data_IF_672476886753
#
_entry.id   IF_672476886753
#
_cell.length_a   1.000
_cell.length_b   1.000
_cell.length_c   1.000
_cell.angle_alpha   90.00
_cell.angle_beta   90.00
_cell.angle_gamma   90.00
#
_symmetry.space_group_name_H-M   'P 1'
#
loop_
_entity.id
_entity.type
_entity.pdbx_description
1 polymer ?
#
# COMPACT_ATOMS: atom_id res chain seq x y z
N UNK A 1 4.49 -0.12 -2.45
CA UNK A 1 4.01 -1.55 -1.07
C UNK A 1 4.76 -1.57 0.09
N UNK A 2 3.61 -2.07 1.12
CA UNK A 2 4.12 -2.02 2.92
C UNK A 2 4.18 -3.35 3.26
N UNK A 3 3.55 -4.10 2.81
CA UNK A 3 2.85 -4.90 3.79
C UNK A 3 2.02 -4.41 5.36
N UNK A 4 2.49 -4.74 5.95
CA UNK A 4 1.65 -3.78 7.11
C UNK A 4 1.93 -2.74 7.82
N UNK A 5 2.98 -2.24 7.08
CA UNK A 5 3.02 -0.79 7.44
C UNK A 5 2.41 0.46 7.05
N UNK A 6 1.59 0.31 6.29
CA UNK A 6 0.81 0.60 5.79
C UNK A 6 0.18 1.87 6.63
N UNK A 7 0.12 2.25 8.33
CA UNK A 7 -0.13 3.27 8.63
C UNK A 7 1.14 4.16 8.71
N UNK A 8 2.06 4.02 8.09
CA UNK A 8 3.02 4.86 8.14
C UNK A 8 3.02 5.84 7.09
N UNK A 9 2.18 5.15 6.50
CA UNK A 9 1.37 6.04 5.14
C UNK A 9 0.41 7.10 5.70
N UNK A 10 -0.35 6.53 6.28
CA UNK A 10 -1.51 7.77 6.85
C UNK A 10 -0.42 8.58 7.49
N UNK A 11 0.50 8.56 8.36
CA UNK A 11 0.97 9.69 8.53
C UNK A 11 1.81 10.48 8.16
N UNK A 12 2.18 10.12 7.47
CA UNK A 12 3.23 10.64 5.94
C UNK A 12 1.86 11.85 5.46
N UNK A 13 0.53 11.12 5.12
CA UNK A 13 -0.15 11.67 4.22
C UNK A 13 -0.70 12.77 5.25
N UNK A 14 -0.73 12.80 6.43
CA UNK A 14 -1.25 13.75 7.74
C UNK A 14 -0.14 14.55 7.21
N UNK A 15 1.03 14.32 7.42
CA UNK A 15 1.88 15.86 7.64
C UNK A 15 2.15 16.11 6.19
N UNK A 16 1.91 15.68 4.94
CA UNK A 16 1.89 16.77 3.93
C UNK A 16 0.51 17.84 3.58
N UNK A 17 -0.38 16.87 4.10
CA UNK A 17 -1.98 17.22 4.24
C UNK A 17 -2.14 18.97 5.27
N UNK A 18 -1.63 18.62 6.18
CA UNK A 18 -0.85 19.93 7.12
C UNK A 18 0.02 21.08 6.91
N UNK A 19 0.91 20.65 5.74
CA UNK A 19 2.13 21.39 5.35
C UNK A 19 0.98 22.53 3.83
N UNK A 20 0.07 22.01 3.43
CA UNK A 20 -1.43 22.81 2.64
C UNK A 20 -0.67 21.54 0.80
N UNK A 21 -0.28 20.59 0.95
CA UNK A 21 0.04 20.00 -0.19
C UNK A 21 -1.75 19.34 -0.15
N UNK A 22 -1.98 19.55 -1.84
CA UNK A 22 -3.46 19.64 -1.98
C UNK A 22 -3.04 17.60 -2.71
N UNK A 23 -3.75 16.77 -2.76
CA UNK A 23 -3.63 15.69 -3.79
C UNK A 23 -4.82 15.50 -4.79
N UNK A 24 -4.07 15.55 -5.85
CA UNK A 24 -4.79 15.43 -6.71
C UNK A 24 -4.90 13.81 -7.88
N UNK A 25 -4.39 13.37 -7.69
CA UNK A 25 -4.25 12.04 -8.12
C UNK A 25 -3.30 10.91 -6.61
N UNK A 26 -3.28 9.80 -6.85
CA UNK A 26 -2.59 8.76 -5.79
C UNK A 26 -2.55 7.34 -6.83
N UNK A 27 -1.51 6.49 -6.00
CA UNK A 27 -1.37 5.39 -6.87
C UNK A 27 -0.97 4.43 -5.54
N UNK A 28 -1.35 3.06 -5.10
CA UNK A 28 -0.76 2.47 -4.97
C UNK A 28 -0.81 0.73 -4.93
N UNK A 29 -0.06 0.53 -4.45
CA UNK A 29 0.38 -1.15 -4.65
C UNK A 29 0.07 -1.64 -3.08
N UNK A 30 -0.69 -3.11 -2.78
CA UNK A 30 -0.28 -3.20 -1.52
C UNK A 30 -0.98 -2.84 -0.40
N UNK A 31 -0.64 -2.48 0.62
CA UNK A 31 -1.07 -1.82 1.74
C UNK A 31 -0.96 -0.08 1.91
N UNK A 32 -0.12 0.13 0.51
CA UNK A 32 -0.54 1.35 -0.28
C UNK A 32 -1.98 1.51 -1.26
N UNK A 33 -2.41 0.30 -1.65
CA UNK A 33 -3.48 0.47 -2.33
C UNK A 33 -4.84 0.82 -1.53
N UNK A 34 -4.19 0.30 -0.04
CA UNK A 34 -5.97 0.63 0.28
C UNK A 34 -5.70 1.49 1.17
N UNK A 35 -4.48 2.80 1.23
CA UNK A 35 -4.44 4.09 1.38
C UNK A 35 -4.79 5.11 0.14
N UNK A 36 -4.41 4.57 -1.04
CA UNK A 36 -4.63 4.91 -2.50
C UNK A 36 -6.56 4.71 -2.33
N UNK A 37 -7.06 3.71 -1.70
CA UNK A 37 -8.29 3.48 -2.11
C UNK A 37 -9.34 4.43 -0.95
N UNK A 38 -8.58 4.50 0.05
CA UNK A 38 -9.58 5.52 1.74
C UNK A 38 -9.21 7.10 0.97
N UNK A 39 -8.17 7.29 0.18
CA UNK A 39 -8.16 8.72 -0.13
C UNK A 39 -9.35 9.47 -1.23
N UNK A 40 -9.37 7.63 -2.32
CA UNK A 40 -10.53 7.74 -3.43
C UNK A 40 -11.67 8.07 -2.92
N UNK A 41 -12.06 7.47 -1.58
CA UNK A 41 -13.37 7.36 -1.29
C UNK A 41 -13.49 8.43 -0.04
N UNK A 42 -12.65 9.35 0.73
CA UNK A 42 -12.08 9.89 2.15
C UNK A 42 -11.75 11.45 1.70
N UNK A 43 -11.10 11.40 0.85
CA UNK A 43 -10.41 13.02 0.66
C UNK A 43 -11.50 14.15 0.12
N UNK A 44 -11.41 14.90 1.02
CA UNK A 44 -12.10 15.96 1.05
C UNK A 44 -11.04 17.23 0.89
N UNK A 45 -10.84 18.14 -0.11
CA UNK A 45 -9.84 18.86 -0.65
C UNK A 45 -10.39 20.33 0.32
N UNK A 46 -11.46 20.72 0.85
CA UNK A 46 -11.83 21.65 1.58
C UNK A 46 -11.37 21.56 3.00
N UNK A 47 -11.41 20.31 3.71
CA UNK A 47 -11.09 20.40 5.19
C UNK A 47 -10.27 18.38 5.01
N UNK A 48 -8.84 18.68 4.69
CA UNK A 48 -7.88 18.26 5.41
C UNK A 48 -7.94 17.63 6.56
N UNK A 49 -8.24 18.30 7.77
CA UNK A 49 -8.79 17.49 9.11
C UNK A 49 -9.46 16.42 9.08
N UNK A 50 -10.80 16.35 7.94
CA UNK A 50 -11.44 15.32 7.79
C UNK A 50 -11.12 14.11 7.10
N UNK A 51 -10.12 14.92 5.91
CA UNK A 51 -9.30 13.75 5.46
C UNK A 51 -8.45 12.73 6.36
N UNK A 52 -7.41 13.56 7.24
CA UNK A 52 -6.64 13.26 8.33
C UNK A 52 -7.52 12.24 9.11
N UNK A 53 -8.60 12.44 10.00
CA UNK A 53 -9.65 11.99 11.16
C UNK A 53 -9.96 10.63 10.18
N UNK A 54 -10.60 10.60 9.15
CA UNK A 54 -11.33 9.62 8.19
C UNK A 54 -10.23 8.55 7.88
N UNK A 55 -9.07 8.76 7.51
CA UNK A 55 -8.05 7.92 7.25
C UNK A 55 -7.11 7.30 8.77
N UNK A 56 -7.23 7.87 9.96
CA UNK A 56 -6.69 7.57 10.70
C UNK A 56 -7.47 6.33 11.58
N UNK A 57 -8.98 6.91 11.41
CA UNK A 57 -10.11 5.80 11.67
C UNK A 57 -10.14 4.66 10.81
N UNK A 58 -10.26 4.63 9.77
CA UNK A 58 -10.16 3.40 9.00
C UNK A 58 -8.90 2.65 9.11
N UNK A 59 -7.77 3.03 9.55
CA UNK A 59 -6.54 2.57 10.08
C UNK A 59 -6.77 1.33 10.65
N UNK A 60 -6.93 2.34 12.05
CA UNK A 60 -7.15 1.98 13.84
C UNK A 60 -7.94 0.88 13.36
N UNK A 61 -9.10 0.61 12.68
CA UNK A 61 -10.30 -0.44 12.49
C UNK A 61 -9.92 -1.23 11.90
N UNK A 62 -9.20 -1.41 11.33
CA UNK A 62 -8.68 -2.54 9.96
C UNK A 62 -7.50 -3.30 10.63
N UNK A 63 -7.40 -3.77 11.98
CA UNK A 63 -6.33 -4.45 12.31
C UNK A 63 -6.04 -5.84 11.56
N UNK A 64 -4.72 -6.45 11.06
CA UNK A 64 -4.52 -7.09 10.45
C UNK A 64 -5.35 -8.74 11.38
N UNK A 65 -5.04 -8.74 12.21
CA UNK A 65 -5.14 -10.20 13.39
C UNK A 65 -6.83 -10.02 12.57
N UNK A 66 -7.87 -9.45 13.57
CA UNK A 66 -8.92 -9.07 13.16
C UNK A 66 -9.60 -9.54 11.97
N UNK A 67 -9.04 -9.32 10.70
CA UNK A 67 -9.63 -9.60 9.39
C UNK A 67 -8.71 -11.05 8.88
N UNK A 68 -8.20 -11.57 9.51
CA UNK A 68 -7.76 -12.71 9.59
C UNK A 68 -8.92 -14.33 9.43
N UNK A 69 -8.83 -14.34 8.15
CA UNK A 69 -9.79 -15.93 7.99
C UNK A 69 -9.37 -17.44 7.19
N UNK A 70 -8.89 -17.78 8.63
CA UNK A 70 -7.47 -18.32 8.46
C UNK A 70 -8.46 -19.99 7.60
N UNK A 71 -7.50 -20.52 6.97
CA UNK A 71 -8.07 -21.99 5.76
C UNK A 71 -7.52 -23.31 6.86
N UNK A 72 -8.43 -24.15 6.97
CA UNK A 72 -8.22 -25.12 7.47
C UNK A 72 -6.82 -26.67 6.95
N UNK A 73 -7.37 -26.43 5.52
CA UNK A 73 -6.09 -27.08 4.62
C UNK A 73 -6.12 -26.13 3.49
N UNK A 74 -5.16 -25.18 3.23
CA UNK A 74 -4.10 -24.77 1.71
C UNK A 74 -3.77 -25.59 0.82
N UNK A 75 -5.16 -26.09 0.00
CA UNK A 75 -4.38 -27.27 -0.98
C UNK A 75 -4.68 -26.52 -2.52
N UNK A 76 -3.79 -26.81 -3.54
CA UNK A 76 -3.68 -26.02 -4.69
C UNK A 76 -3.05 -24.34 -4.73
N UNK A 77 -3.87 -23.19 -5.51
CA UNK A 77 -3.82 -22.17 -5.50
C UNK A 77 -3.76 -21.41 -4.13
N UNK A 78 -4.39 -21.99 -2.94
CA UNK A 78 -4.82 -21.09 -1.90
C UNK A 78 -4.03 -20.65 -0.87
N UNK A 79 -4.28 -19.77 -0.08
CA UNK A 79 -3.28 -18.78 0.42
C UNK A 79 -4.06 -19.53 2.17
N UNK A 80 -3.13 -19.41 3.20
CA UNK A 80 -3.24 -19.06 4.04
C UNK A 80 -4.52 -18.65 4.95
N UNK A 81 -4.86 -17.83 4.23
CA UNK A 81 -6.14 -17.11 4.39
C UNK A 81 -6.80 -16.89 3.40
N UNK A 82 -8.01 -16.59 3.36
CA UNK A 82 -9.28 -16.53 2.36
C UNK A 82 -9.17 -15.04 1.89
N UNK A 83 -8.80 -14.21 2.83
CA UNK A 83 -8.97 -12.78 2.69
C UNK A 83 -10.27 -12.16 2.60
N UNK A 84 -11.36 -12.59 2.48
CA UNK A 84 -13.03 -12.72 2.54
C UNK A 84 -13.20 -11.06 3.24
N UNK A 85 -12.34 -11.58 4.55
CA UNK A 85 -13.15 -10.35 5.39
C UNK A 85 -12.43 -9.32 5.40
N UNK A 86 -10.94 -9.28 4.53
CA UNK A 86 -10.37 -7.69 4.16
C UNK A 86 -11.61 -7.64 2.77
N UNK A 87 -11.67 -7.91 2.15
CA UNK A 87 -12.96 -7.64 1.06
C UNK A 87 -14.34 -7.15 1.84
N UNK A 88 -14.94 -7.52 2.56
CA UNK A 88 -15.91 -7.14 3.10
C UNK A 88 -16.07 -5.75 4.02
N UNK A 89 -14.97 -5.56 4.73
CA UNK A 89 -14.44 -4.45 5.56
C UNK A 89 -14.30 -3.21 4.26
N UNK A 90 -13.50 -3.99 3.14
CA UNK A 90 -13.21 -2.74 1.74
C UNK A 90 -14.54 -2.22 1.31
N UNK A 91 -15.39 -3.26 1.22
CA UNK A 91 -16.62 -2.75 1.07
C UNK A 91 -17.96 -2.19 1.71
N UNK A 92 -17.85 -2.51 2.80
CA UNK A 92 -18.26 -1.49 3.91
C UNK A 92 -17.55 -0.12 3.85
N UNK A 93 -16.25 0.37 3.43
CA UNK A 93 -15.79 1.86 3.85
C UNK A 93 -14.99 2.48 2.74
N UNK A 94 -15.20 1.80 1.20
CA UNK A 94 -14.67 2.29 -0.08
C UNK A 94 -16.15 2.52 -0.94
N UNK A 95 -16.04 3.75 -1.77
CA UNK A 95 -16.69 3.20 -3.05
C UNK A 95 -17.08 2.13 -3.57
N UNK A 96 -17.53 1.94 -4.22
CA UNK A 96 -18.15 0.55 -5.41
C UNK A 96 -16.93 0.31 -6.45
N UNK A 97 -16.87 1.84 -7.33
CA UNK A 97 -16.38 1.61 -8.67
C UNK A 97 -14.71 2.49 -8.15
N UNK A 98 -13.96 2.88 -9.10
CA UNK A 98 -13.04 3.84 -9.42
C UNK A 98 -13.85 5.05 -10.05
N UNK A 99 -15.10 4.93 -11.05
CA UNK A 99 -15.75 6.03 -10.93
C UNK A 99 -16.64 7.24 -10.08
N UNK A 100 -16.75 6.72 -8.97
CA UNK A 100 -17.14 6.98 -7.85
C UNK A 100 -16.25 7.59 -6.84
N UNK A 101 -14.94 7.52 -6.98
CA UNK A 101 -13.72 8.26 -6.18
C UNK A 101 -13.87 10.02 -6.69
N UNK A 102 -13.64 10.19 -5.56
CA UNK A 102 -13.36 11.96 -5.23
C UNK A 102 -11.70 12.20 -6.44
N UNK A 103 -11.06 11.77 -6.35
CA UNK A 103 -9.53 11.91 -7.13
C UNK A 103 -9.57 10.81 -7.68
N UNK A 104 -8.91 10.59 -8.86
CA UNK A 104 -8.98 9.61 -9.77
C UNK A 104 -7.46 9.05 -9.08
N UNK A 105 -7.79 7.43 -8.88
CA UNK A 105 -6.81 6.13 -7.93
C UNK A 105 -6.58 5.60 -9.13
N UNK A 106 -4.96 4.92 -9.30
CA UNK A 106 -4.58 3.73 -9.56
C UNK A 106 -4.52 2.74 -8.73
N UNK A 107 -5.01 1.35 -8.98
CA UNK A 107 -4.39 0.37 -8.11
C UNK A 107 -4.20 -0.60 -8.52
N UNK A 108 -2.42 -1.30 -8.00
CA UNK A 108 -1.68 -1.99 -8.97
C UNK A 108 -1.72 -3.51 -8.31
N UNK A 109 -2.04 -4.56 -9.33
CA UNK A 109 -2.42 -5.96 -8.98
C UNK A 109 -0.98 -6.30 -9.97
N UNK A 110 -0.80 -7.72 -10.01
CA UNK A 110 -0.07 -8.64 -10.86
C UNK A 110 -0.81 -9.60 -11.36
N UNK A 111 -1.11 -9.76 -12.36
CA UNK A 111 -2.20 -10.75 -13.19
C UNK A 111 -0.83 -12.20 -13.34
N UNK A 112 -1.35 -12.93 -12.70
CA UNK A 112 -0.87 -14.46 -12.87
C UNK A 112 -0.99 -15.13 -14.06
N UNK A 113 -2.71 -15.09 -14.86
CA UNK A 113 -2.42 -15.56 -15.72
C UNK A 113 -2.07 -15.18 -16.96
N UNK A 114 -1.92 -13.79 -16.78
CA UNK A 114 -0.70 -12.92 -18.35
C UNK A 114 0.62 -13.11 -17.91
N UNK A 115 0.80 -12.95 -16.90
CA UNK A 115 2.18 -12.84 -16.11
C UNK A 115 2.77 -11.16 -15.96
N UNK A 116 2.10 -10.18 -16.07
CA UNK A 116 2.24 -8.86 -16.14
C UNK A 116 1.40 -7.75 -15.07
N UNK A 117 1.62 -6.70 -14.82
CA UNK A 117 1.12 -5.80 -13.72
C UNK A 117 0.11 -5.38 -14.40
N UNK A 118 -0.89 -5.32 -13.92
CA UNK A 118 -2.20 -4.53 -14.28
C UNK A 118 -2.40 -3.40 -13.14
N UNK A 119 -2.35 -1.93 -14.14
CA UNK A 119 -3.05 -0.83 -12.52
C UNK A 119 -4.65 -0.88 -13.30
N UNK A 120 -5.23 -0.76 -12.30
CA UNK A 120 -6.44 -0.59 -12.19
C UNK A 120 -6.64 1.10 -12.07
N UNK A 121 -7.75 1.85 -12.94
CA UNK A 121 -8.02 3.07 -12.75
C UNK A 121 -9.73 3.26 -13.16
N UNK A 122 -10.20 4.56 -13.81
CA UNK A 122 -11.42 4.56 -14.07
C UNK A 122 -11.80 4.49 -15.57
N UNK A 123 -10.43 4.22 -15.98
CA UNK A 123 -10.73 3.64 -17.49
C UNK A 123 -11.36 1.89 -17.48
N UNK A 124 -10.97 1.11 -16.47
CA UNK A 124 -11.48 0.07 -16.19
C UNK A 124 -13.21 0.03 -15.61
N UNK A 125 -14.16 0.11 -16.96
CA UNK A 125 -15.15 0.62 -16.32
C UNK A 125 -15.83 -0.86 -15.57
N UNK A 126 -16.74 -0.38 -14.76
CA UNK A 126 -17.70 -1.54 -13.82
C UNK A 126 -16.71 -2.42 -12.98
N UNK A 127 -15.33 -2.40 -13.02
CA UNK A 127 -14.89 -3.59 -12.26
C UNK A 127 -14.61 -2.57 -10.55
N UNK A 128 -15.15 -3.17 -9.78
CA UNK A 128 -14.98 -2.84 -7.97
C UNK A 128 -13.65 -2.43 -7.53
N UNK A 129 -13.70 -1.62 -7.04
CA UNK A 129 -12.33 -1.00 -6.16
C UNK A 129 -11.96 -1.21 -4.95
N UNK A 130 -12.75 -1.83 -4.45
CA UNK A 130 -12.71 -2.99 -3.04
C UNK A 130 -11.42 -4.43 -3.93
N UNK A 131 -12.15 -4.29 -4.75
CA UNK A 131 -12.01 -6.41 -5.45
C UNK A 131 -10.61 -5.91 -6.00
N UNK A 132 -9.99 -4.78 -6.31
CA UNK A 132 -8.91 -4.12 -6.96
C UNK A 132 -7.97 -4.21 -5.32
N UNK A 133 -8.49 -3.59 -4.91
CA UNK A 133 -7.67 -3.61 -3.84
C UNK A 133 -7.42 -4.81 -2.72
N UNK A 134 -8.15 -5.23 -2.82
CA UNK A 134 -7.85 -6.98 -2.04
C UNK A 134 -7.24 -7.56 -3.21
N UNK A 135 -7.56 -7.22 -4.25
CA UNK A 135 -6.54 -8.50 -5.01
C UNK A 135 -5.26 -7.76 -4.93
N UNK A 136 -4.72 -6.77 -4.23
CA UNK A 136 -3.65 -5.88 -4.95
C UNK A 136 -3.02 -6.36 -3.26
N UNK A 137 -3.38 -6.47 -2.59
CA UNK A 137 -3.53 -6.60 -0.90
C UNK A 137 -2.90 -8.75 -0.58
N UNK A 138 -3.00 -8.75 -1.67
CA UNK A 138 -3.34 -10.86 -2.06
C UNK A 138 -1.51 -11.20 -2.07
N UNK A 139 -0.99 -10.89 -0.89
CA UNK A 139 0.24 -12.01 -0.95
C UNK A 139 0.59 -13.36 -1.35
N UNK A 140 1.11 -14.02 -1.96
CA UNK A 140 0.77 -15.17 -2.16
C UNK A 140 1.66 -16.22 -1.20
N UNK A 141 0.59 -17.03 -1.38
CA UNK A 141 1.00 -18.29 -0.07
C UNK A 141 0.26 -17.70 1.39
N UNK A 142 -0.08 -16.57 1.45
CA UNK A 142 -0.63 -15.84 2.61
C UNK A 142 -2.10 -15.63 2.33
N UNK A 143 -2.45 -15.43 1.13
CA UNK A 143 -3.40 -15.07 0.85
C UNK A 143 -4.27 -15.67 -0.35
N UNK A 144 -5.44 -16.06 -0.60
CA UNK A 144 -5.83 -16.37 -2.19
C UNK A 144 -5.90 -15.57 -3.19
N UNK A 145 -5.19 -15.51 -4.18
CA UNK A 145 -5.03 -14.91 -5.30
C UNK A 145 -6.91 -14.72 -5.67
N UNK A 146 -7.11 -13.41 -5.86
CA UNK A 146 -8.63 -12.59 -6.48
C UNK A 146 -8.85 -12.85 -8.24
N UNK A 147 -9.80 -13.59 -8.57
CA UNK A 147 -9.88 -13.52 -10.16
C UNK A 147 -10.90 -11.73 -10.12
N UNK A 148 -10.78 -11.45 -11.06
CA UNK A 148 -11.25 -10.24 -11.96
C UNK A 148 -11.21 -10.47 -13.46
N UNK A 149 -12.04 -9.93 -13.93
CA UNK A 149 -12.57 -10.66 -15.09
C UNK A 149 -11.55 -11.60 -16.23
N UNK A 150 -12.01 -12.53 -14.69
CA UNK A 150 -11.71 -14.36 -15.56
C UNK A 150 -9.89 -14.63 -15.44
N UNK A 151 -9.55 -13.73 -15.12
CA UNK A 151 -8.00 -13.67 -14.85
C UNK A 151 -7.73 -13.38 -13.11
N UNK A 152 -6.79 -14.62 -12.76
CA UNK A 152 -6.32 -14.44 -11.45
C UNK A 152 -5.19 -13.67 -10.91
N UNK A 153 -5.17 -12.62 -9.86
CA UNK A 153 -4.56 -11.20 -9.55
C UNK A 153 -4.28 -11.86 -8.45
N UNK A 154 -3.24 -11.13 -7.64
CA UNK A 154 -2.29 -11.41 -6.77
C UNK A 154 -1.55 -9.58 -6.66
N UNK A 155 -1.18 -9.71 -5.17
CA UNK A 155 0.25 -8.46 -4.79
C UNK A 155 1.06 -7.85 -6.12
N UNK A 156 0.58 -6.73 -6.35
CA UNK A 156 0.96 -6.05 -7.49
C UNK A 156 2.73 -6.26 -7.26
N UNK A 157 2.75 -6.02 -5.71
CA UNK A 157 4.02 -5.62 -5.38
C UNK A 157 5.76 -6.91 -5.91
N UNK A 158 5.07 -8.06 -6.31
CA UNK A 158 5.64 -8.65 -7.06
C UNK A 158 6.58 -8.07 -8.33
N UNK A 159 5.71 -7.38 -8.85
CA UNK A 159 6.50 -6.63 -10.11
C UNK A 159 6.35 -5.22 -10.40
N UNK A 160 5.75 -4.38 -9.37
CA UNK A 160 5.26 -2.73 -9.62
C UNK A 160 5.35 -2.86 -7.88
N UNK A 161 6.39 -2.57 -7.14
CA UNK A 161 5.86 -2.29 -5.66
C UNK A 161 6.09 -0.66 -5.75
N UNK A 162 6.70 -0.21 -6.51
CA UNK A 162 6.47 1.79 -6.25
C UNK A 162 6.58 1.88 -7.58
N UNK A 163 5.27 2.20 -8.47
CA UNK A 163 5.64 2.46 -9.59
C UNK A 163 5.29 3.97 -9.79
N UNK A 164 6.51 4.72 -9.48
CA UNK A 164 6.05 6.21 -9.71
C UNK A 164 6.05 6.77 -10.92
N UNK A 165 6.65 5.80 -12.04
CA UNK A 165 6.76 6.07 -13.45
C UNK A 165 5.31 6.14 -14.23
N UNK A 166 4.24 5.85 -13.41
CA UNK A 166 2.95 5.73 -14.03
C UNK A 166 2.27 7.58 -14.04
N UNK A 167 3.10 8.20 -13.09
CA UNK A 167 2.63 9.70 -13.56
C UNK A 167 3.67 10.15 -14.25
N UNK A 168 4.80 9.70 -15.18
CA UNK A 168 5.49 10.44 -15.92
C UNK A 168 6.55 11.33 -15.43
N UNK A 169 7.13 12.39 -15.90
CA UNK A 169 8.00 12.96 -15.49
C UNK A 169 7.40 14.26 -14.96
N UNK A 170 6.40 14.23 -14.50
CA UNK A 170 5.71 15.16 -13.71
C UNK A 170 6.43 16.11 -12.54
N UNK A 171 6.78 17.56 -11.96
CA UNK A 171 7.01 18.13 -11.36
C UNK A 171 6.17 17.58 -10.01
N UNK A 172 5.37 17.71 -10.26
CA UNK A 172 3.87 17.60 -8.67
C UNK A 172 4.13 16.43 -8.10
N UNK A 173 4.55 15.07 -8.66
CA UNK A 173 4.74 14.03 -7.68
C UNK A 173 5.64 13.62 -6.52
N UNK A 174 4.76 13.20 -5.86
CA UNK A 174 5.76 12.69 -4.29
C UNK A 174 5.09 11.09 -4.09
N UNK A 175 6.73 10.75 -4.01
CA UNK A 175 6.68 8.97 -4.04
C UNK A 175 7.25 8.76 -2.45
N UNK A 176 6.35 8.57 -2.18
CA UNK A 176 6.10 7.70 -0.49
C UNK A 176 6.92 6.38 -0.55
N UNK A 177 8.13 5.66 -0.20
CA UNK A 177 9.08 4.88 -0.02
C UNK A 177 9.74 4.62 1.11
N UNK A 178 9.49 3.12 1.53
CA UNK A 178 10.13 3.11 2.20
C UNK A 178 12.01 2.63 2.86
N UNK A 179 12.74 3.47 3.66
CA UNK A 179 13.80 3.72 2.90
C UNK A 179 14.27 1.69 3.80
N UNK A 180 15.28 1.67 3.12
CA UNK A 180 16.27 0.58 4.22
C UNK A 180 17.15 1.53 5.10
N UNK A 181 16.91 1.67 6.09
CA UNK A 181 17.89 1.83 7.41
C UNK A 181 19.23 1.53 7.52
N UNK A 182 19.01 0.37 7.26
CA UNK A 182 20.44 -0.59 7.59
C UNK A 182 20.93 -1.67 6.70
N UNK A 183 21.64 -2.47 6.24
CA UNK A 183 22.13 -3.53 5.48
C UNK A 183 21.34 -4.57 6.56
N UNK A 184 20.63 -5.60 5.44
CA UNK A 184 19.69 -6.49 5.98
C UNK A 184 19.84 -6.90 6.84
N UNK A 185 19.28 -6.85 8.43
CA UNK A 185 19.63 -8.04 9.67
C UNK A 185 19.75 -8.79 9.19
N UNK A 186 20.66 -10.29 9.10
CA UNK A 186 20.50 -11.49 8.73
C UNK A 186 19.30 -12.02 9.74
N UNK A 187 18.36 -12.46 9.18
CA UNK A 187 17.21 -12.99 10.15
C UNK A 187 17.21 -14.55 9.47
N UNK A 188 17.19 -14.77 10.78
CA UNK A 188 17.51 -16.62 10.62
C UNK A 188 16.11 -17.08 10.15
N UNK A 189 16.13 -17.79 9.11
CA UNK A 189 14.83 -18.28 8.31
C UNK A 189 14.51 -19.98 9.32
N UNK A 190 13.86 -20.19 10.17
CA UNK A 190 13.76 -20.97 10.87
C UNK A 190 12.48 -21.90 10.44
N UNK A 191 11.39 -21.02 10.17
CA UNK A 191 9.87 -21.72 9.64
C UNK A 191 9.84 -21.92 8.10
N UNK A 192 8.60 -21.86 7.63
CA UNK A 192 7.92 -21.91 6.48
C UNK A 192 7.64 -20.09 6.24
N UNK A 193 6.74 -19.90 6.79
CA UNK A 193 6.61 -18.60 7.01
C UNK A 193 7.74 -17.56 7.10
N UNK A 194 8.57 -17.37 7.89
CA UNK A 194 9.89 -16.88 7.86
C UNK A 194 10.42 -17.17 5.92
N UNK A 195 10.11 -18.33 5.20
CA UNK A 195 10.90 -18.40 4.08
C UNK A 195 9.89 -17.46 3.00
N UNK A 196 9.17 -17.87 3.05
CA UNK A 196 7.61 -16.97 2.72
C UNK A 196 7.93 -15.45 2.62
N UNK A 197 7.94 -14.81 4.17
CA UNK A 197 8.13 -13.69 4.35
C UNK A 197 9.74 -13.32 3.18
N UNK A 198 10.29 -14.09 3.75
CA UNK A 198 11.81 -13.32 3.11
C UNK A 198 11.74 -13.40 1.63
N UNK A 199 11.14 -14.30 1.11
CA UNK A 199 11.29 -14.37 -0.63
C UNK A 199 10.20 -13.21 -1.01
N UNK A 200 9.12 -13.13 -0.29
CA UNK A 200 8.30 -11.88 -0.71
C UNK A 200 9.23 -10.09 -0.81
N UNK A 201 9.89 -10.57 0.38
CA UNK A 201 10.67 -9.21 0.38
C UNK A 201 11.35 -8.97 -0.51
N UNK A 202 12.29 -10.11 -1.15
CA UNK A 202 13.49 -10.04 -1.69
C UNK A 202 13.19 -9.80 -2.84
N UNK A 203 11.40 -10.04 -3.44
CA UNK A 203 11.38 -10.07 -4.44
C UNK A 203 10.40 -8.71 -5.16
N UNK A 204 9.95 -7.59 -3.83
CA UNK A 204 10.04 -6.91 -3.99
C UNK A 204 10.53 -5.85 -3.49
N UNK A 205 11.82 -6.22 -2.90
CA UNK A 205 13.18 -5.19 -2.99
C UNK A 205 13.93 -5.14 -4.70
N UNK A 206 13.22 -6.09 -5.08
CA UNK A 206 13.92 -6.53 -6.73
C UNK A 206 13.60 -5.32 -7.79
N UNK A 207 12.03 -5.46 -7.05
CA UNK A 207 11.31 -4.52 -8.07
C UNK A 207 11.25 -3.14 -7.93
N UNK A 208 11.86 -2.83 -6.66
CA UNK A 208 11.81 -1.39 -6.57
C UNK A 208 12.72 -0.05 -6.88
N UNK A 209 14.07 -1.17 -7.37
CA UNK A 209 14.82 -0.45 -8.04
C UNK A 209 15.01 -0.25 -9.31
N UNK A 210 14.29 -0.69 -10.19
CA UNK A 210 14.53 -0.99 -11.37
C UNK A 210 13.68 -0.10 -12.17
N UNK A 211 13.03 0.82 -11.51
CA UNK A 211 12.17 1.63 -12.22
C UNK A 211 12.21 3.14 -11.75
N UNK A 212 13.55 4.06 -11.17
CA UNK A 212 13.80 4.98 -11.30
C UNK A 212 14.94 5.92 -11.17
N UNK A 213 14.58 6.46 -12.54
CA UNK A 213 15.64 7.51 -13.14
C UNK A 213 15.99 8.50 -12.76
N UNK A 214 17.26 8.73 -12.48
CA UNK A 214 17.83 9.86 -11.26
C UNK A 214 17.23 10.85 -11.51
N UNK A 215 16.67 11.67 -11.62
CA UNK A 215 15.64 12.76 -11.42
C UNK A 215 14.37 12.80 -10.94
N UNK A 216 14.03 11.67 -10.80
CA UNK A 216 12.73 11.06 -10.22
C UNK A 216 13.29 10.69 -8.52
N UNK A 217 14.38 10.56 -8.38
CA UNK A 217 14.80 10.30 -6.75
C UNK A 217 14.58 11.68 -5.62
N UNK A 218 14.98 12.81 -6.84
CA UNK A 218 14.35 13.95 -6.11
C UNK A 218 12.90 14.30 -5.38
N UNK A 219 12.25 13.72 -5.56
CA UNK A 219 10.88 13.41 -5.46
C UNK A 219 10.02 12.70 -4.94
N UNK A 220 11.33 11.07 -4.13
CA UNK A 220 11.07 10.67 -3.44
C UNK A 220 11.12 11.03 -1.95
N UNK A 221 10.22 10.36 -0.88
CA UNK A 221 10.11 11.13 0.45
C UNK A 221 10.48 9.84 0.99
N UNK A 222 11.92 9.16 1.90
CA UNK A 222 12.05 8.00 2.25
C UNK A 222 11.32 7.49 3.51
N UNK A 223 10.59 6.76 4.21
CA UNK A 223 10.02 6.38 5.29
C UNK A 223 10.52 5.85 6.39
N UNK A 224 10.80 5.77 7.41
CA UNK A 224 11.79 5.01 8.29
C UNK A 224 10.59 4.11 9.39
N UNK A 225 10.84 2.93 9.62
CA UNK A 225 10.10 3.00 10.22
C UNK A 225 10.90 1.31 10.81
N UNK A 226 10.67 1.38 12.09
CA UNK A 226 11.16 0.06 12.82
C UNK A 226 10.13 -1.59 12.59
N UNK A 227 9.18 -1.14 12.41
CA UNK A 227 8.68 -2.61 12.26
C UNK A 227 8.67 -3.39 10.85
N UNK A 228 8.35 -4.76 11.24
CA UNK A 228 8.60 -5.23 10.21
C UNK A 228 7.63 -5.27 9.30
N UNK A 229 7.76 -5.89 7.86
CA UNK A 229 7.19 -5.62 6.66
C UNK A 229 5.94 -6.46 7.04
N UNK A 230 5.74 -7.85 7.51
CA UNK A 230 4.63 -8.52 7.47
C UNK A 230 4.93 -9.03 9.09
N UNK A 231 3.53 -7.91 9.92
CA UNK A 231 2.92 -8.43 11.74
C UNK A 231 1.64 -8.10 11.42
N UNK A 232 0.98 -9.63 11.40
CA UNK A 232 -0.33 -9.77 11.24
C UNK A 232 -0.71 -9.95 12.72
N UNK A 233 0.29 -9.70 13.47
CA UNK A 233 -0.45 -9.44 15.20
C UNK A 233 -0.18 -7.85 15.71
N UNK A 234 -0.10 -7.29 14.88
CA UNK A 234 0.18 -5.56 15.61
C UNK A 234 -0.90 -5.00 16.22
N UNK A 235 -0.63 -4.42 17.32
CA UNK A 235 -1.64 -3.74 18.07
C UNK A 235 -1.57 -2.74 17.75
N UNK A 236 -2.72 -1.88 18.08
CA UNK A 236 -3.03 -0.49 18.16
C UNK A 236 -2.10 0.22 18.42
N UNK A 237 -0.81 0.27 19.40
CA UNK A 237 -0.19 0.85 20.04
C UNK A 237 0.94 0.52 18.81
N UNK A 238 1.11 -0.12 18.08
CA UNK A 238 2.26 -0.72 16.93
C UNK A 238 1.17 0.38 16.01
N UNK A 239 0.40 0.64 15.35
CA UNK A 239 -0.46 1.69 14.49
C UNK A 239 -0.08 2.48 14.67
N UNK A 240 -0.49 2.98 16.26
CA UNK A 240 -0.43 4.62 16.52
C UNK A 240 1.38 5.04 16.41
N UNK A 241 2.23 3.90 16.37
CA UNK A 241 3.45 4.80 16.68
C UNK A 241 3.83 4.60 15.16
N UNK A 242 3.49 3.93 14.43
CA UNK A 242 3.73 3.85 12.98
C UNK A 242 2.97 4.85 12.39
N UNK A 243 1.92 5.46 12.63
CA UNK A 243 1.61 6.60 12.19
C UNK A 243 1.99 8.07 12.45
N UNK A 244 3.10 8.18 13.65
CA UNK A 244 4.18 8.83 14.09
C UNK A 244 5.16 8.71 13.43
N UNK A 245 5.84 7.80 12.78
CA UNK A 245 7.16 7.53 12.21
C UNK A 245 6.92 7.94 11.15
N UNK A 246 6.17 8.06 10.53
CA UNK A 246 5.08 8.37 9.19
C UNK A 246 4.96 9.69 8.75
N UNK A 247 4.89 10.59 10.14
CA UNK A 247 4.92 12.00 10.21
C UNK A 247 6.93 12.70 10.08
N UNK A 248 6.59 12.08 10.97
CA UNK A 248 7.85 12.35 11.26
C UNK A 248 9.07 12.29 10.12
N UNK A 249 8.63 11.11 9.48
CA UNK A 249 9.78 11.19 8.27
C UNK A 249 9.46 11.92 6.97
N UNK A 250 7.99 12.35 6.78
CA UNK A 250 7.79 13.08 5.96
C UNK A 250 8.33 14.69 6.65
N UNK A 251 8.17 14.69 7.94
CA UNK A 251 8.29 16.03 8.82
C UNK A 251 10.03 16.45 8.07
N UNK A 252 10.76 16.05 8.28
CA UNK A 252 12.46 15.67 8.16
C UNK A 252 12.96 16.01 6.72
N UNK A 253 11.79 15.42 5.89
CA UNK A 253 11.94 15.15 4.37
C UNK A 253 11.74 16.82 4.07
N UNK A 254 10.56 17.43 4.66
CA UNK A 254 10.11 18.89 4.14
C UNK A 254 11.76 19.80 4.77
N UNK A 255 11.62 19.51 6.20
CA UNK A 255 12.95 20.66 6.53
C UNK A 255 13.99 20.76 6.12
N UNK A 256 14.49 19.03 5.14
CA UNK A 256 15.71 19.27 4.36
C UNK A 256 15.35 19.90 2.78
N UNK A 257 14.44 20.12 2.68
CA UNK A 257 13.93 20.40 1.13
C UNK A 257 14.11 22.26 1.10
N UNK A 258 13.27 22.67 2.32
CA UNK A 258 13.50 24.15 3.14
C UNK A 258 15.58 24.46 2.62
N UNK A 259 16.25 23.84 3.61
CA UNK A 259 17.43 24.14 4.15
C UNK A 259 18.17 23.92 2.86
N UNK A 260 18.09 23.06 1.24
CA UNK A 260 18.70 23.23 0.28
C UNK A 260 18.12 23.93 -0.89
N UNK A 261 17.51 25.10 -0.77
CA UNK A 261 16.91 26.20 -1.22
C UNK A 261 17.41 27.53 -0.78
#
# INVERSE_FOLDING_TARGET
>A
GSGTRYPVFAGAIKRLLLEGYEIEEACGTSGGAMIAGALGTKYDKNNALNTIIDLTDMMLNSMPGQLLDPRWFPFGIRGLFKGNKFLEEFEKRFVSSFEDTKIPINIVTYNVSKRVHKIWNNRDKGVSLPLCVRASMSLPFIFDPVEIDGDLHIDGGIAANFPLDIFGSGENVIGLRFASNESPKERRVKTKLDLIDATIEGMMSATMNEHIEDAMYARVCPLYTKHAGLDLLMTRDDMNEQVREGYESVDKWIKKKLDNR
#
